data_IF_169759559092
#
_entry.id   IF_169759559092
#
_cell.length_a   1.000
_cell.length_b   1.000
_cell.length_c   1.000
_cell.angle_alpha   90.00
_cell.angle_beta   90.00
_cell.angle_gamma   90.00
#
_symmetry.space_group_name_H-M   'P 1'
#
loop_
_entity.id
_entity.type
_entity.pdbx_description
1 polymer ?
#
# COMPACT_ATOMS: atom_id res chain seq x y z
N UNK A 1 -26.37 -4.44 16.51
CA UNK A 1 -25.61 -5.14 15.62
C UNK A 1 -24.36 -4.82 15.39
N UNK A 2 -23.19 -5.74 15.85
CA UNK A 2 -22.08 -6.12 15.38
C UNK A 2 -21.18 -4.91 14.76
N UNK A 3 -20.70 -3.70 16.01
CA UNK A 3 -19.46 -2.78 14.93
C UNK A 3 -18.40 -3.02 14.63
N UNK A 4 -18.74 -3.90 13.39
CA UNK A 4 -17.38 -4.09 12.63
C UNK A 4 -16.80 -3.05 12.16
N UNK A 5 -15.48 -3.20 12.50
CA UNK A 5 -14.61 -1.76 11.68
C UNK A 5 -13.86 -2.34 10.53
N UNK A 6 -14.23 -2.01 9.31
CA UNK A 6 -13.03 -2.19 8.25
C UNK A 6 -11.95 -2.11 8.27
N UNK A 7 -11.98 -3.50 7.96
CA UNK A 7 -9.99 -4.05 7.66
C UNK A 7 -9.10 -3.34 6.78
N UNK A 8 -8.24 -1.88 6.71
CA UNK A 8 -7.33 -1.33 5.45
C UNK A 8 -6.12 -2.32 5.95
N UNK A 9 -5.46 -2.66 4.55
CA UNK A 9 -4.29 -2.87 4.57
C UNK A 9 -4.11 -1.28 3.78
N UNK A 10 -2.43 -1.33 4.11
CA UNK A 10 -2.09 0.28 3.59
C UNK A 10 -0.61 -0.04 3.35
N UNK A 11 -0.67 0.50 2.01
CA UNK A 11 0.26 -0.42 1.07
C UNK A 11 1.34 1.13 0.53
N UNK A 12 2.56 1.23 0.91
CA UNK A 12 3.53 1.87 1.09
C UNK A 12 4.72 1.74 0.17
N UNK A 13 5.37 2.54 0.05
CA UNK A 13 7.02 2.56 -0.43
C UNK A 13 8.47 2.40 0.88
N UNK A 14 9.32 2.15 0.11
CA UNK A 14 10.38 2.07 1.28
C UNK A 14 10.66 3.07 2.41
N UNK A 15 10.48 4.68 1.61
CA UNK A 15 10.74 5.80 2.10
C UNK A 15 9.90 6.18 3.37
N UNK A 16 8.39 5.94 3.50
CA UNK A 16 7.15 6.25 3.79
C UNK A 16 7.37 5.00 5.04
N UNK A 17 7.94 3.76 4.66
CA UNK A 17 8.05 2.98 5.74
C UNK A 17 9.15 3.63 6.49
N UNK A 18 9.94 4.12 6.53
CA UNK A 18 11.34 4.87 7.26
C UNK A 18 12.26 3.93 7.15
N UNK A 19 12.60 3.55 5.98
CA UNK A 19 13.10 2.28 5.49
C UNK A 19 15.05 2.46 4.70
N UNK A 20 14.73 3.81 4.40
CA UNK A 20 15.65 4.86 3.57
C UNK A 20 15.03 4.98 2.19
N UNK A 21 16.01 5.96 1.85
CA UNK A 21 16.02 7.01 0.56
C UNK A 21 16.09 6.26 -0.63
N UNK A 22 16.45 6.45 -1.83
CA UNK A 22 16.72 6.17 -2.98
C UNK A 22 17.79 4.43 -3.36
N UNK A 23 18.84 4.89 -2.22
CA UNK A 23 20.11 4.04 -1.92
C UNK A 23 19.18 2.64 -0.80
N UNK A 24 17.81 2.69 -0.54
CA UNK A 24 17.12 2.08 -0.13
C UNK A 24 16.14 1.12 -1.27
N UNK A 25 15.91 1.78 -2.70
CA UNK A 25 14.76 1.71 -3.19
C UNK A 25 14.56 0.18 -4.04
N UNK A 26 15.75 -0.11 -4.39
CA UNK A 26 15.52 -1.36 -4.43
C UNK A 26 15.07 -2.85 -3.37
N UNK A 27 14.80 -2.32 -2.08
CA UNK A 27 14.54 -3.59 -1.01
C UNK A 27 12.97 -4.60 -1.58
N UNK A 28 12.91 -5.78 -1.69
CA UNK A 28 11.88 -6.31 -1.49
C UNK A 28 10.47 -5.89 -1.03
N UNK A 29 9.78 -6.87 -1.31
CA UNK A 29 8.40 -6.44 -0.81
C UNK A 29 8.48 -7.06 0.72
N UNK A 30 7.94 -6.57 1.73
CA UNK A 30 7.38 -7.02 3.00
C UNK A 30 6.61 -6.30 3.43
N UNK A 31 6.13 -7.28 5.08
CA UNK A 31 4.83 -6.65 5.64
C UNK A 31 5.45 -6.63 7.28
N UNK A 32 4.36 -5.35 7.34
CA UNK A 32 4.00 -5.37 8.88
C UNK A 32 2.96 -5.45 9.61
N UNK A 33 2.98 -5.89 10.65
CA UNK A 33 1.42 -5.84 11.91
C UNK A 33 1.32 -4.57 11.83
N UNK A 34 -0.55 -3.93 11.89
CA UNK A 34 -0.30 -3.01 12.20
C UNK A 34 0.23 -1.45 11.37
N UNK A 35 0.45 -0.30 11.75
CA UNK A 35 0.68 0.89 11.61
C UNK A 35 2.20 1.07 11.13
N UNK A 36 2.40 1.80 10.21
CA UNK A 36 3.77 2.03 9.65
C UNK A 36 3.75 3.68 8.84
N UNK A 37 4.63 4.62 9.37
CA UNK A 37 4.73 5.77 8.66
C UNK A 37 3.00 6.62 8.47
N UNK A 38 2.97 7.30 7.47
CA UNK A 38 1.61 7.96 7.33
C UNK A 38 0.47 6.77 7.69
N UNK A 39 0.51 5.79 7.72
CA UNK A 39 -0.96 4.79 8.65
C UNK A 39 -1.26 5.51 9.62
N UNK A 40 -0.47 5.67 10.20
CA UNK A 40 -0.58 6.86 12.03
C UNK A 40 -1.89 7.83 11.26
N UNK A 41 -1.59 8.17 10.45
CA UNK A 41 -2.80 9.52 10.06
C UNK A 41 -4.15 8.84 9.63
N UNK A 42 -4.00 7.92 9.16
CA UNK A 42 -5.09 7.11 8.61
C UNK A 42 -5.57 6.05 9.94
N UNK A 43 -4.94 5.65 10.86
CA UNK A 43 -5.61 5.03 11.58
C UNK A 43 -6.54 6.78 13.38
N UNK A 44 -5.88 7.56 13.02
CA UNK A 44 -6.41 8.87 13.65
C UNK A 44 -7.91 9.18 12.77
N UNK A 45 -7.48 9.06 11.79
CA UNK A 45 -8.94 9.89 11.00
C UNK A 45 -10.04 8.83 10.89
N UNK A 46 -9.67 7.29 10.65
CA UNK A 46 -10.12 6.27 10.77
C UNK A 46 -11.25 5.45 11.66
N UNK A 47 -10.41 6.01 13.21
CA UNK A 47 -10.54 5.14 14.30
C UNK A 47 -12.21 4.46 14.58
N UNK A 48 -12.95 5.19 14.43
CA UNK A 48 -14.62 4.51 14.44
C UNK A 48 -14.97 3.80 13.56
N UNK A 49 -14.34 3.62 12.41
CA UNK A 49 -14.92 3.08 11.59
C UNK A 49 -14.18 1.95 10.56
N UNK A 50 -12.89 1.95 11.08
CA UNK A 50 -11.82 1.23 10.46
C UNK A 50 -10.85 0.65 11.32
N UNK A 51 -9.60 0.01 10.86
CA UNK A 51 -8.74 -0.10 11.82
C UNK A 51 -7.40 -0.49 10.74
N UNK A 52 -5.95 -0.14 10.37
CA UNK A 52 -5.32 -0.45 9.87
C UNK A 52 -4.73 -2.09 10.04
N UNK A 53 -4.56 -3.08 9.70
CA UNK A 53 -4.87 -4.51 10.25
C UNK A 53 -3.36 -4.89 9.71
N UNK A 54 -2.45 -4.13 8.62
CA UNK A 54 -1.21 -4.28 7.92
C UNK A 54 -0.80 -3.27 6.99
N UNK A 55 0.44 -2.81 7.20
CA UNK A 55 1.41 -1.98 5.96
C UNK A 55 1.92 -2.90 5.12
N UNK A 56 1.79 -2.99 4.10
CA UNK A 56 2.78 -3.83 2.80
C UNK A 56 3.38 -2.46 2.62
N UNK A 57 4.65 -3.11 2.05
CA UNK A 57 5.97 -2.23 1.88
C UNK A 57 6.91 -2.61 0.91
N UNK A 58 7.00 -2.11 -0.63
CA UNK A 58 8.22 -2.60 -1.48
C UNK A 58 8.66 -0.98 -2.18
N UNK A 59 10.15 -1.30 -2.28
CA UNK A 59 11.10 -0.65 -2.85
C UNK A 59 10.40 -0.40 -4.31
N UNK A 60 10.22 1.09 -4.53
CA UNK A 60 10.04 1.96 -6.13
C UNK A 60 11.01 1.22 -6.87
N UNK A 61 12.20 1.01 -6.68
CA UNK A 61 13.32 0.28 -7.98
C UNK A 61 13.08 -0.99 -8.17
N UNK A 62 12.76 -2.00 -7.28
CA UNK A 62 12.17 -3.28 -7.05
C UNK A 62 10.90 -3.31 -7.57
N UNK A 63 9.86 -3.30 -7.57
CA UNK A 63 8.71 -3.13 -7.52
C UNK A 63 8.67 -2.44 -9.56
N UNK A 64 8.86 -1.21 -9.71
CA UNK A 64 9.22 -0.96 -11.52
C UNK A 64 10.56 -1.83 -11.83
N UNK A 65 11.60 -2.60 -11.56
CA UNK A 65 12.34 -3.57 -12.29
C UNK A 65 11.53 -4.82 -12.20
N UNK A 66 10.54 -5.56 -11.37
CA UNK A 66 9.63 -6.92 -11.43
C UNK A 66 8.64 -6.76 -11.23
N UNK A 67 8.01 -5.97 -11.68
CA UNK A 67 6.49 -5.55 -11.92
C UNK A 67 5.43 -6.99 -11.68
N UNK A 68 5.55 -8.16 -12.29
CA UNK A 68 5.12 -8.81 -12.25
C UNK A 68 4.92 -9.76 -10.81
N UNK A 69 6.47 -10.27 -10.87
CA UNK A 69 6.54 -10.83 -9.52
C UNK A 69 6.29 -9.66 -7.91
N UNK A 70 6.51 -8.54 -7.98
CA UNK A 70 6.61 -7.84 -6.83
C UNK A 70 4.97 -7.35 -6.98
N UNK A 71 3.98 -7.31 -7.99
CA UNK A 71 2.68 -7.22 -8.14
C UNK A 71 1.92 -8.70 -7.09
N UNK A 72 2.44 -9.51 -7.87
CA UNK A 72 2.28 -10.90 -7.12
C UNK A 72 2.38 -11.14 -5.53
N UNK A 73 3.72 -10.94 -5.28
CA UNK A 73 4.11 -11.15 -3.67
C UNK A 73 3.27 -9.84 -2.86
N UNK A 74 3.12 -8.46 -3.45
CA UNK A 74 2.63 -7.95 -2.51
C UNK A 74 0.79 -8.01 -2.59
N UNK A 75 0.46 -8.71 -3.58
CA UNK A 75 -1.24 -8.99 -3.42
C UNK A 75 -1.04 -10.57 -2.70
N UNK A 76 -0.22 -11.21 -2.62
CA UNK A 76 -0.46 -12.62 -1.69
C UNK A 76 0.11 -12.14 -0.25
N UNK A 77 1.09 -11.28 0.16
CA UNK A 77 1.05 -10.53 1.58
C UNK A 77 -0.69 -9.57 2.26
N UNK A 78 -1.13 -8.95 0.73
CA UNK A 78 -2.86 -8.16 1.21
C UNK A 78 -3.92 -9.18 1.42
N UNK A 79 -3.47 -10.21 0.53
CA UNK A 79 -4.71 -11.21 1.10
C UNK A 79 -4.15 -12.07 2.19
N UNK A 80 -3.37 -12.16 2.93
CA UNK A 80 -3.23 -12.98 4.25
C UNK A 80 -3.91 -12.20 5.22
N UNK A 81 -4.33 -10.89 5.54
CA UNK A 81 -5.13 -10.00 5.83
C UNK A 81 -5.94 -10.05 6.17
N UNK A 82 -7.01 -10.46 5.28
CA UNK A 82 -8.65 -10.47 4.69
C UNK A 82 -9.22 -8.90 4.76
N UNK A 83 -7.82 -7.81 4.16
CA UNK A 83 -8.87 -6.66 3.68
C UNK A 83 -10.41 -6.42 3.53
N UNK A 84 -10.83 -5.47 3.61
CA UNK A 84 -12.16 -4.79 3.39
C UNK A 84 -12.22 -4.17 2.24
N UNK A 85 -11.02 -2.97 2.80
CA UNK A 85 -9.98 -1.79 1.66
C UNK A 85 -9.13 -2.16 2.07
N UNK A 86 -7.97 -1.50 0.26
CA UNK A 86 -6.40 -0.96 0.32
C UNK A 86 -6.34 0.49 0.44
N UNK A 87 -5.35 0.77 1.16
CA UNK A 87 -4.96 2.28 0.61
C UNK A 87 -3.48 2.32 0.09
N UNK A 88 -3.51 2.66 -0.68
CA UNK A 88 -2.37 2.84 -1.40
C UNK A 88 -1.32 3.80 -1.56
N UNK A 89 -0.01 4.48 -1.06
CA UNK A 89 0.32 5.66 -1.17
C UNK A 89 0.26 6.12 0.44
N UNK A 90 0.40 7.68 0.50
CA UNK A 90 0.28 8.72 -0.14
C UNK A 90 1.81 9.08 -1.36
N UNK A 91 1.03 8.96 -2.79
CA UNK A 91 2.20 9.71 -3.58
C UNK A 91 1.51 10.85 -3.81
N UNK A 92 2.97 11.72 -3.86
CA UNK A 92 2.90 12.97 -3.76
C UNK A 92 4.47 13.58 -4.45
N UNK A 93 3.54 13.83 -6.01
CA UNK A 93 5.02 14.25 -7.18
C UNK A 93 6.37 12.70 -7.04
N UNK A 94 5.80 11.82 -7.20
CA UNK A 94 6.09 10.33 -7.30
C UNK A 94 6.10 9.73 -8.18
N UNK A 95 7.55 9.52 -9.06
CA UNK A 95 6.96 9.38 -10.56
C UNK A 95 7.14 7.24 -10.56
N UNK A 96 8.32 7.23 -9.57
CA UNK A 96 8.43 5.65 -10.19
C UNK A 96 6.83 5.04 -8.33
N UNK A 97 6.76 5.76 -7.98
CA UNK A 97 5.85 4.85 -6.46
C UNK A 97 4.29 5.21 -7.12
N UNK A 98 4.07 6.50 -7.85
CA UNK A 98 3.11 6.50 -8.86
C UNK A 98 2.50 5.31 -9.65
N UNK A 99 3.45 4.35 -10.40
CA UNK A 99 3.46 3.90 -11.09
C UNK A 99 2.90 2.35 -10.28
N UNK A 100 3.76 2.22 -9.00
CA UNK A 100 3.56 1.01 -8.42
C UNK A 100 2.44 1.24 -7.60
N UNK A 101 1.78 2.40 -6.82
CA UNK A 101 0.43 2.64 -6.42
C UNK A 101 -0.68 2.24 -7.54
N UNK A 102 -0.58 2.50 -9.11
CA UNK A 102 -1.36 2.12 -9.70
C UNK A 102 -1.71 0.72 -9.83
N UNK A 103 -0.42 -0.16 -10.46
CA UNK A 103 -0.38 -1.44 -10.50
C UNK A 103 -0.60 -2.04 -9.67
N UNK A 104 -0.40 -1.73 -8.25
CA UNK A 104 -1.27 -2.31 -7.02
C UNK A 104 -2.60 -2.27 -6.90
N UNK A 105 -3.08 -0.89 -7.66
CA UNK A 105 -4.74 -0.89 -7.50
C UNK A 105 -5.11 -1.68 -8.54
N UNK A 106 -5.01 -1.80 -9.48
CA UNK A 106 -5.35 -2.32 -10.62
C UNK A 106 -4.92 -3.76 -10.25
N UNK A 107 -3.92 -4.36 -9.96
CA UNK A 107 -3.83 -5.84 -9.74
C UNK A 107 -5.06 -6.10 -8.13
N UNK A 108 -4.70 -5.21 -7.37
CA UNK A 108 -6.38 -5.75 -6.20
C UNK A 108 -7.59 -6.18 -6.83
N UNK A 109 -7.92 -5.30 -7.88
CA UNK A 109 -9.33 -4.87 -7.83
C UNK A 109 -9.53 -6.03 -9.34
N UNK A 110 -8.57 -6.56 -10.06
CA UNK A 110 -9.32 -7.87 -10.81
C UNK A 110 -9.02 -9.10 -10.22
N UNK A 111 -7.87 -8.84 -8.77
CA UNK A 111 -7.91 -10.57 -8.31
C UNK A 111 -8.14 -10.78 -7.21
N UNK A 112 -8.50 -9.60 -6.48
CA UNK A 112 -9.18 -9.50 -5.10
C UNK A 112 -10.99 -9.02 -5.47
N UNK A 113 -10.97 -8.36 -6.19
CA UNK A 113 -12.41 -7.31 -6.27
C UNK A 113 -12.99 -6.16 -5.02
N UNK A 114 -11.90 -6.34 -4.05
CA UNK A 114 -12.14 -4.85 -3.39
C UNK A 114 -11.75 -3.66 -3.44
N UNK A 115 -12.18 -1.98 -2.61
CA UNK A 115 -11.85 -1.58 -3.50
C UNK A 115 -10.60 -0.56 -2.89
N UNK A 116 -9.94 0.02 -3.85
CA UNK A 116 -8.62 0.78 -3.61
C UNK A 116 -8.50 2.33 -3.17
N UNK A 117 -7.84 2.65 -2.71
CA UNK A 117 -8.24 4.26 -2.49
C UNK A 117 -6.72 4.70 -2.51
N UNK A 118 -6.31 5.49 -3.32
CA UNK A 118 -4.81 6.01 -3.79
C UNK A 118 -4.92 7.71 -3.10
N UNK A 119 -4.07 8.36 -2.19
CA UNK A 119 -3.73 9.53 -2.09
C UNK A 119 -2.85 10.14 -3.78
N UNK A 120 -3.28 10.90 -4.09
CA UNK A 120 -2.45 10.94 -5.31
C UNK A 120 -2.58 12.36 -6.08
N UNK A 121 -1.12 13.00 -6.32
CA UNK A 121 -1.29 14.33 -6.80
C UNK A 121 -1.46 13.96 -8.34
N UNK A 122 -2.35 15.25 -9.02
CA UNK A 122 -2.65 15.03 -10.56
C UNK A 122 -2.34 14.77 -11.45
N UNK A 123 -0.63 15.07 -11.82
CA UNK A 123 0.01 14.85 -12.41
C UNK A 123 1.26 13.22 -12.35
N UNK A 124 0.49 12.98 -10.99
CA UNK A 124 1.45 11.30 -10.85
C UNK A 124 0.70 10.41 -11.59
N UNK A 125 1.97 9.69 -12.56
CA UNK A 125 1.28 8.61 -13.15
C UNK A 125 1.15 7.34 -12.29
N UNK A 126 0.06 6.66 -12.44
CA UNK A 126 -0.97 5.21 -12.40
C UNK A 126 -1.87 5.59 -12.18
#
# INVERSE_FOLDING_TARGET
MSDKKLRVVHYINQFYAGIGGEEKADVPPSEREGVVGPGMALKAALAKDAEVVATVICGDSYFNENIEEASKTVIEMIKKHNPDVVVAGPAFNAGRYGVACGAVAKAITEEIGIPVVSGMYPENPG
#
